data_IF_920621297282
#
_entry.id   IF_920621297282
#
_cell.length_a   1.000
_cell.length_b   1.000
_cell.length_c   1.000
_cell.angle_alpha   90.00
_cell.angle_beta   90.00
_cell.angle_gamma   90.00
#
_symmetry.space_group_name_H-M   'P 1'
#
loop_
_entity.id
_entity.type
_entity.pdbx_description
1 polymer ?
#
# COMPACT_ATOMS: atom_id res chain seq x y z
N UNK A 1 35.03 37.67 -47.27
CA UNK A 1 34.11 37.12 -46.77
C UNK A 1 33.42 38.12 -46.10
N UNK A 2 32.01 38.44 -46.35
CA UNK A 2 31.45 40.01 -46.03
C UNK A 2 31.28 39.87 -44.70
N UNK A 3 31.09 41.02 -43.64
CA UNK A 3 30.85 40.99 -42.98
C UNK A 3 29.22 40.83 -42.23
N UNK A 4 28.43 41.16 -43.57
CA UNK A 4 27.29 40.49 -43.58
C UNK A 4 26.45 39.65 -43.36
N UNK A 5 27.49 38.62 -43.56
CA UNK A 5 27.25 36.78 -43.31
C UNK A 5 27.26 36.71 -41.88
N UNK A 6 28.30 37.50 -41.29
CA UNK A 6 28.89 36.63 -39.87
C UNK A 6 27.70 37.11 -39.07
N UNK A 7 27.72 38.33 -39.26
CA UNK A 7 26.45 38.88 -38.62
C UNK A 7 24.70 38.00 -38.30
N UNK A 8 24.21 37.17 -39.44
CA UNK A 8 23.44 36.67 -39.81
C UNK A 8 23.48 35.03 -39.59
N UNK A 9 24.22 35.14 -39.05
CA UNK A 9 24.62 33.22 -38.80
C UNK A 9 24.91 33.77 -37.18
N UNK A 10 25.08 34.58 -36.40
CA UNK A 10 25.02 34.75 -35.31
C UNK A 10 23.90 35.33 -34.79
N UNK A 11 22.74 35.82 -35.42
CA UNK A 11 21.82 36.02 -35.11
C UNK A 11 20.80 34.81 -35.34
N UNK A 12 20.66 33.77 -36.66
CA UNK A 12 20.61 32.87 -36.37
C UNK A 12 20.97 31.52 -35.41
N UNK A 13 21.92 31.28 -34.88
CA UNK A 13 22.37 30.61 -33.63
C UNK A 13 22.00 30.92 -32.63
N UNK A 14 22.12 32.18 -32.32
CA UNK A 14 20.74 32.86 -31.06
C UNK A 14 19.73 32.54 -30.94
N UNK A 15 19.18 32.81 -32.22
CA UNK A 15 17.71 32.32 -32.28
C UNK A 15 17.31 30.98 -31.96
N UNK A 16 18.17 29.89 -32.60
CA UNK A 16 18.18 28.57 -32.19
C UNK A 16 18.31 27.49 -30.90
N UNK A 17 19.61 28.55 -30.39
CA UNK A 17 19.89 28.17 -28.75
C UNK A 17 18.96 28.80 -27.82
N UNK A 18 18.15 29.58 -27.96
CA UNK A 18 16.81 30.09 -27.55
C UNK A 18 15.99 28.92 -27.49
N UNK A 19 15.45 28.88 -28.53
CA UNK A 19 14.29 27.83 -29.45
C UNK A 19 15.26 26.20 -28.22
N UNK A 20 16.18 26.00 -28.05
CA UNK A 20 16.68 24.62 -27.94
C UNK A 20 16.70 24.70 -26.22
N UNK A 21 16.87 25.52 -25.69
CA UNK A 21 16.44 26.29 -24.38
C UNK A 21 14.91 26.20 -23.39
N UNK A 22 14.24 26.74 -24.54
CA UNK A 22 12.87 26.65 -24.19
C UNK A 22 12.43 25.39 -24.22
N UNK A 23 12.36 24.75 -25.30
CA UNK A 23 11.65 23.40 -25.54
C UNK A 23 12.68 22.52 -24.59
N UNK A 24 13.74 22.68 -24.35
CA UNK A 24 14.29 21.52 -22.93
C UNK A 24 13.59 21.86 -21.54
N UNK A 25 13.32 23.13 -21.30
CA UNK A 25 12.65 23.77 -19.88
C UNK A 25 11.03 23.06 -20.22
N UNK A 26 10.25 23.44 -21.46
CA UNK A 26 8.71 23.26 -21.09
C UNK A 26 9.19 21.03 -20.74
N UNK A 27 9.76 20.73 -21.93
CA UNK A 27 9.49 19.11 -21.26
C UNK A 27 10.51 18.70 -20.08
N UNK A 28 11.09 19.38 -19.64
CA UNK A 28 11.14 19.19 -17.67
C UNK A 28 10.06 19.84 -17.32
N UNK A 29 9.59 20.89 -17.59
CA UNK A 29 8.04 21.10 -16.43
C UNK A 29 7.25 19.98 -16.89
N UNK A 30 7.18 19.71 -18.22
CA UNK A 30 6.25 18.35 -18.24
C UNK A 30 6.54 17.23 -17.45
N UNK A 31 7.67 16.73 -17.30
CA UNK A 31 8.60 15.67 -16.76
C UNK A 31 8.53 15.90 -15.04
N UNK A 32 8.33 17.21 -14.95
CA UNK A 32 7.91 17.67 -13.18
C UNK A 32 6.68 17.49 -13.41
N UNK A 33 5.76 17.91 -13.66
CA UNK A 33 4.17 17.82 -13.62
C UNK A 33 3.93 16.70 -13.61
N UNK A 34 4.02 15.43 -14.72
CA UNK A 34 4.15 13.89 -14.35
C UNK A 34 4.30 13.21 -13.09
N UNK A 35 5.78 13.65 -12.62
CA UNK A 35 6.07 13.13 -11.36
C UNK A 35 5.20 13.69 -10.11
N UNK A 36 5.03 14.85 -10.59
CA UNK A 36 4.19 15.44 -8.70
C UNK A 36 2.89 15.24 -8.79
N UNK A 37 2.33 14.55 -9.99
CA UNK A 37 0.84 14.19 -10.17
C UNK A 37 0.93 13.10 -9.48
N UNK A 38 2.04 12.00 -9.97
CA UNK A 38 2.47 10.42 -9.59
C UNK A 38 2.62 10.65 -8.08
N UNK A 39 3.51 11.24 -7.31
CA UNK A 39 3.97 11.16 -5.86
C UNK A 39 2.59 11.63 -5.06
N UNK A 40 1.80 12.49 -5.28
CA UNK A 40 0.88 13.36 -4.93
C UNK A 40 -0.08 12.41 -4.15
N UNK A 41 -0.49 11.36 -5.00
CA UNK A 41 -1.44 10.11 -5.36
C UNK A 41 -1.01 9.40 -3.87
N UNK A 42 0.08 8.88 -4.11
CA UNK A 42 0.38 7.63 -3.31
C UNK A 42 0.42 8.28 -1.42
N UNK A 43 1.47 9.65 -1.63
CA UNK A 43 1.66 10.08 -0.13
C UNK A 43 0.38 10.57 0.57
N UNK A 44 -0.90 10.71 -0.20
CA UNK A 44 -2.17 11.14 0.30
C UNK A 44 -2.67 9.76 0.49
N UNK A 45 -2.93 8.69 0.10
CA UNK A 45 -3.50 7.43 0.44
C UNK A 45 -3.11 6.68 1.59
N UNK A 46 -1.47 6.66 1.97
CA UNK A 46 -0.54 6.54 3.05
C UNK A 46 -1.21 7.06 4.11
N UNK A 47 -1.52 8.45 4.19
CA UNK A 47 -2.01 9.15 5.45
C UNK A 47 -3.61 8.56 5.76
N UNK A 48 -4.24 8.27 4.35
CA UNK A 48 -5.73 7.50 5.24
C UNK A 48 -5.52 6.48 5.57
N UNK A 49 -4.37 5.11 5.28
CA UNK A 49 -4.33 4.34 6.08
C UNK A 49 -4.01 4.23 7.54
N UNK A 50 -3.59 4.93 7.64
CA UNK A 50 -3.19 5.58 9.31
C UNK A 50 -4.27 5.97 10.04
N UNK A 51 -5.92 5.91 9.24
CA UNK A 51 -7.14 6.06 10.08
C UNK A 51 -8.23 4.87 10.20
N UNK A 52 -7.80 3.38 9.64
CA UNK A 52 -8.32 2.42 9.61
C UNK A 52 -7.76 1.67 11.05
N UNK A 53 -8.70 1.53 11.76
CA UNK A 53 -8.67 0.55 12.89
C UNK A 53 -9.11 -0.90 13.26
N UNK A 54 -8.01 -2.21 13.73
CA UNK A 54 -9.36 -3.08 14.72
C UNK A 54 -10.39 -2.51 14.45
N UNK A 55 -11.40 -3.31 14.26
CA UNK A 55 -12.93 -3.03 14.85
C UNK A 55 -13.87 -2.17 14.00
N UNK A 56 -13.11 -1.43 13.08
CA UNK A 56 -13.96 -0.30 12.31
C UNK A 56 -14.73 -1.06 11.28
N UNK A 57 -16.10 -0.84 11.20
CA UNK A 57 -16.89 -0.89 10.34
C UNK A 57 -16.33 -1.00 8.75
N UNK A 58 -17.17 -1.99 7.85
CA UNK A 58 -16.73 -1.76 6.32
C UNK A 58 -17.11 -0.33 6.26
N UNK A 59 -18.86 -0.05 6.14
CA UNK A 59 -18.70 1.62 5.90
C UNK A 59 -17.87 2.85 6.10
N UNK A 60 -17.17 2.78 7.50
CA UNK A 60 -16.00 3.39 8.16
C UNK A 60 -14.78 3.29 7.02
N UNK A 61 -14.47 1.89 6.47
CA UNK A 61 -13.08 1.57 5.44
C UNK A 61 -13.41 2.06 4.36
N UNK A 62 -14.75 2.19 3.71
CA UNK A 62 -15.11 2.65 2.53
C UNK A 62 -15.40 4.13 2.53
N UNK A 63 -15.85 4.57 3.16
CA UNK A 63 -15.51 6.54 3.62
C UNK A 63 -14.13 6.51 3.60
N UNK A 64 -13.36 5.69 3.98
CA UNK A 64 -11.64 6.18 4.12
C UNK A 64 -11.05 5.95 2.90
N UNK A 65 -11.11 5.13 2.34
CA UNK A 65 -10.33 4.17 1.15
C UNK A 65 -11.47 4.37 -0.25
N UNK A 66 -12.27 4.39 -0.23
CA UNK A 66 -13.34 4.09 -1.19
C UNK A 66 -14.05 2.62 -1.53
N UNK A 67 -14.29 2.49 -2.04
CA UNK A 67 -14.76 1.07 -2.97
C UNK A 67 -13.36 -0.13 -2.92
N UNK A 68 -13.34 -0.97 -2.39
CA UNK A 68 -12.26 -2.39 -2.52
C UNK A 68 -12.38 -2.34 -4.31
N UNK A 69 -10.88 -2.94 -4.65
CA UNK A 69 -10.72 -2.85 -5.66
C UNK A 69 -10.85 -4.52 -6.24
N UNK A 70 -11.19 -5.67 -4.95
CA UNK A 70 -11.56 -6.51 -5.41
C UNK A 70 -12.05 -7.09 -3.55
N UNK A 71 -13.22 -8.04 -3.71
CA UNK A 71 -13.34 -8.70 -2.39
C UNK A 71 -13.06 -10.54 -2.59
N UNK A 72 -12.47 -10.92 -1.80
CA UNK A 72 -12.08 -12.27 -1.31
C UNK A 72 -12.75 -13.24 -0.67
N UNK A 73 -13.13 -14.00 -1.10
CA UNK A 73 -13.04 -15.17 0.39
C UNK A 73 -11.95 -15.43 1.41
N UNK A 74 -12.05 -15.49 2.68
CA UNK A 74 -10.96 -15.65 3.32
C UNK A 74 -9.58 -16.78 2.79
N UNK A 75 -10.00 -17.65 2.25
CA UNK A 75 -9.14 -18.81 1.57
C UNK A 75 -7.58 -19.20 2.39
N UNK A 76 -7.03 -19.52 1.76
CA UNK A 76 -5.54 -19.02 2.54
C UNK A 76 -4.67 -17.92 3.27
N UNK A 77 -4.55 -17.48 4.20
CA UNK A 77 -3.21 -16.71 4.81
C UNK A 77 -1.95 -16.84 5.08
N UNK A 78 -1.67 -17.60 4.30
CA UNK A 78 -0.23 -18.33 4.53
C UNK A 78 1.11 -17.11 3.76
N UNK A 79 0.55 -16.61 3.35
CA UNK A 79 1.35 -14.84 2.77
C UNK A 79 1.56 -13.98 4.23
N UNK A 80 0.38 -14.15 4.73
CA UNK A 80 0.80 -12.82 6.01
C UNK A 80 1.92 -13.20 6.78
N UNK A 81 2.44 -14.57 6.95
CA UNK A 81 3.42 -15.08 7.61
C UNK A 81 4.70 -13.79 7.61
N UNK A 82 5.26 -13.17 6.31
CA UNK A 82 6.40 -12.11 6.01
C UNK A 82 5.70 -10.77 6.46
N UNK A 83 4.42 -10.81 7.11
CA UNK A 83 3.81 -9.69 7.31
C UNK A 83 3.64 -9.32 9.19
N UNK A 84 3.82 -10.41 9.53
CA UNK A 84 3.80 -10.30 11.04
C UNK A 84 4.89 -9.48 11.68
N UNK A 85 4.31 -8.53 12.60
CA UNK A 85 5.35 -7.62 13.36
C UNK A 85 6.49 -8.66 13.80
N UNK A 86 7.87 -8.00 14.31
CA UNK A 86 8.57 -8.76 15.19
C UNK A 86 8.62 -8.99 16.26
N UNK A 87 8.82 -10.31 16.86
CA UNK A 87 8.67 -10.91 18.44
C UNK A 87 7.83 -12.04 18.61
N UNK A 88 7.69 -12.84 17.38
CA UNK A 88 6.42 -13.69 17.59
C UNK A 88 7.53 -15.00 16.95
N UNK A 89 7.09 -15.94 17.86
CA UNK A 89 8.18 -17.30 17.39
C UNK A 89 7.31 -18.32 16.30
N UNK A 90 7.90 -18.82 15.86
CA UNK A 90 7.20 -19.94 15.01
C UNK A 90 6.32 -20.34 14.89
N UNK A 91 5.89 -20.63 15.62
CA UNK A 91 4.64 -21.80 16.73
C UNK A 91 3.41 -20.77 16.91
N UNK A 92 4.17 -19.62 17.65
CA UNK A 92 2.85 -19.00 17.65
C UNK A 92 2.46 -17.97 16.76
N UNK A 93 3.15 -17.74 15.06
CA UNK A 93 2.96 -17.17 13.97
C UNK A 93 1.97 -18.55 13.43
N UNK A 94 1.80 -19.36 13.64
CA UNK A 94 1.22 -20.53 12.85
C UNK A 94 -0.22 -20.55 13.78
N UNK A 95 -0.33 -20.89 15.13
CA UNK A 95 -1.10 -20.83 15.65
C UNK A 95 -2.08 -19.18 15.64
N UNK A 96 -1.50 -18.20 15.14
CA UNK A 96 -2.00 -16.74 14.89
C UNK A 96 -3.03 -17.13 13.58
N UNK A 97 -1.96 -17.21 12.56
CA UNK A 97 -2.66 -17.38 11.48
C UNK A 97 -3.93 -18.45 11.41
N UNK A 98 -4.05 -19.56 11.81
CA UNK A 98 -5.12 -20.38 12.28
C UNK A 98 -6.03 -19.66 12.76
N UNK A 99 -6.03 -18.85 13.92
CA UNK A 99 -7.17 -18.50 14.45
C UNK A 99 -7.46 -17.27 13.27
N UNK A 100 -6.45 -16.56 12.96
CA UNK A 100 -7.36 -15.63 11.87
C UNK A 100 -7.83 -15.91 10.46
N UNK A 101 -7.52 -17.21 10.14
CA UNK A 101 -8.77 -18.13 9.34
C UNK A 101 -10.01 -18.34 9.57
N UNK A 102 -9.61 -18.80 10.94
CA UNK A 102 -11.40 -19.52 11.92
C UNK A 102 -12.20 -17.98 12.10
N UNK A 103 -11.60 -17.08 12.37
CA UNK A 103 -11.76 -15.47 12.64
C UNK A 103 -12.33 -14.54 11.21
N UNK A 104 -11.33 -14.61 10.19
CA UNK A 104 -11.80 -13.92 8.97
C UNK A 104 -13.06 -14.76 8.01
N UNK A 105 -14.04 -13.98 7.89
CA UNK A 105 -15.11 -14.21 7.02
C UNK A 105 -14.80 -13.42 5.79
N UNK A 106 -14.09 -12.41 5.30
CA UNK A 106 -13.96 -11.70 3.80
C UNK A 106 -12.64 -11.09 3.87
N UNK A 107 -12.30 -10.68 2.84
CA UNK A 107 -10.96 -9.98 2.76
C UNK A 107 -10.76 -9.16 1.54
N UNK A 108 -10.79 -7.59 1.42
CA UNK A 108 -10.85 -6.86 0.85
C UNK A 108 -9.26 -5.89 0.97
N UNK A 109 -9.09 -5.80 -0.94
CA UNK A 109 -8.22 -5.81 -1.48
C UNK A 109 -7.42 -4.49 -1.79
N UNK A 110 -6.95 -3.44 -1.53
CA UNK A 110 -7.18 -1.78 -2.09
C UNK A 110 -5.41 -1.49 -2.69
N UNK A 111 -5.43 -1.24 -3.80
CA UNK A 111 -4.59 -0.56 -4.67
C UNK A 111 -4.35 0.93 -3.90
N UNK A 112 -2.75 0.75 -3.40
CA UNK A 112 -2.04 1.94 -2.99
C UNK A 112 -1.15 3.08 -3.91
N UNK A 113 -0.82 1.85 -5.19
CA UNK A 113 0.08 2.59 -6.30
C UNK A 113 -0.83 1.89 -7.72
N UNK A 114 -0.18 1.75 -8.45
CA UNK A 114 -1.08 1.08 -10.12
C UNK A 114 -1.03 -0.48 -9.65
N UNK A 115 -1.75 -1.30 -10.14
CA UNK A 115 -1.72 -2.28 -10.28
C UNK A 115 -2.93 -3.33 -10.41
N UNK A 116 -3.04 -4.63 -10.58
CA UNK A 116 -4.30 -5.65 -10.88
C UNK A 116 -4.10 -5.96 -8.77
N UNK A 117 -5.67 -5.80 -8.71
CA UNK A 117 -5.66 -6.33 -7.24
C UNK A 117 -6.48 -8.19 -7.33
N UNK A 118 -5.72 -9.04 -7.07
CA UNK A 118 -5.83 -10.22 -6.52
C UNK A 118 -5.58 -11.13 -5.50
N UNK A 119 -6.26 -11.71 -4.79
CA UNK A 119 -6.71 -12.38 -4.10
C UNK A 119 -5.26 -13.05 -2.65
N UNK A 120 -4.20 -12.54 -3.75
CA UNK A 120 -2.84 -12.55 -3.24
C UNK A 120 -1.76 -11.54 -3.30
N UNK A 121 -2.60 -10.63 -2.43
CA UNK A 121 -2.28 -9.25 -3.00
C UNK A 121 -0.42 -9.05 -2.99
N UNK A 122 -0.35 -8.64 -4.13
CA UNK A 122 1.53 -8.35 -4.22
C UNK A 122 1.84 -7.16 -3.67
N UNK A 123 3.49 -6.75 -3.15
CA UNK A 123 3.77 -5.50 -2.73
C UNK A 123 3.17 -4.62 -3.28
N UNK A 124 2.74 -3.27 -2.02
CA UNK A 124 2.30 -2.33 -2.69
C UNK A 124 0.97 -1.95 -2.43
N UNK A 125 -0.12 -3.15 -2.07
CA UNK A 125 -0.95 -3.35 -1.58
C UNK A 125 -1.58 -3.46 -0.48
N UNK A 126 -3.02 -2.82 -0.09
CA UNK A 126 -3.28 -3.01 1.32
C UNK A 126 -4.69 -4.43 1.15
N UNK A 127 -4.23 -4.83 2.33
CA UNK A 127 -5.30 -5.95 2.59
C UNK A 127 -6.07 -5.68 3.71
N UNK A 128 -7.48 -6.17 4.03
CA UNK A 128 -8.35 -5.60 4.92
C UNK A 128 -8.84 -7.41 5.62
N UNK A 129 -8.31 -7.62 6.22
CA UNK A 129 -9.17 -9.28 6.85
C UNK A 129 -10.90 -8.50 8.09
N UNK A 130 -11.69 -9.03 7.38
CA UNK A 130 -12.83 -8.64 7.67
C UNK A 130 -13.44 -9.86 9.24
N UNK A 131 -14.72 -9.72 9.75
CA UNK A 131 -15.02 -10.59 10.52
C UNK A 131 -16.54 -11.00 10.24
N UNK A 132 -17.38 -11.69 10.80
CA UNK A 132 -18.63 -11.98 10.38
C UNK A 132 -19.19 -11.03 10.50
N UNK A 133 -19.46 -9.92 11.44
CA UNK A 133 -19.90 -8.75 11.58
C UNK A 133 -19.67 -7.37 10.94
N UNK A 134 -18.70 -7.78 9.65
CA UNK A 134 -18.12 -6.83 8.71
C UNK A 134 -17.09 -5.64 9.45
N UNK A 135 -16.55 -5.89 10.51
CA UNK A 135 -15.12 -4.98 10.85
C UNK A 135 -14.27 -5.54 10.89
N UNK A 136 -13.25 -4.69 10.80
CA UNK A 136 -11.67 -5.24 10.68
C UNK A 136 -11.18 -5.84 11.57
N UNK A 137 -11.15 -7.00 11.45
CA UNK A 137 -10.14 -7.88 12.47
C UNK A 137 -8.86 -7.30 12.23
N UNK A 138 -8.09 -7.34 10.68
CA UNK A 138 -6.46 -7.36 11.04
C UNK A 138 -6.83 -6.55 9.51
N UNK A 139 -5.44 -5.66 9.42
CA UNK A 139 -4.78 -5.24 8.03
C UNK A 139 -3.99 -5.41 7.61
N UNK A 140 -3.04 -5.69 6.57
CA UNK A 140 -1.79 -5.14 6.10
C UNK A 140 -1.91 -3.77 5.49
N UNK A 141 -1.25 -2.66 5.95
CA UNK A 141 -1.23 -1.66 5.60
C UNK A 141 -0.73 -1.04 4.15
N UNK A 142 0.66 -1.33 3.99
CA UNK A 142 1.45 -2.11 2.52
C UNK A 142 2.01 -3.22 2.36
N UNK A 143 1.38 -4.11 1.72
CA UNK A 143 2.36 -5.44 1.73
C UNK A 143 3.92 -5.08 1.47
N UNK A 144 4.24 -5.89 2.42
CA UNK A 144 6.05 -5.82 2.54
C UNK A 144 6.72 -4.33 2.74
N UNK A 145 6.00 -3.77 2.65
CA UNK A 145 6.44 -2.72 3.74
C UNK A 145 5.91 -1.91 5.12
N UNK A 146 5.12 -2.17 5.45
CA UNK A 146 4.20 -2.25 6.87
C UNK A 146 3.98 -3.57 7.45
N UNK A 147 4.31 -3.40 8.95
CA UNK A 147 3.67 -4.94 9.76
C UNK A 147 2.27 -5.12 8.88
N UNK A 148 1.48 -6.42 9.73
CA UNK A 148 0.00 -6.40 9.86
C UNK A 148 -0.18 -5.78 11.08
N UNK A 149 -1.09 -5.04 10.78
CA UNK A 149 -1.80 -4.65 12.12
C UNK A 149 -3.11 -5.79 12.67
N UNK A 150 -2.87 -5.74 14.05
CA UNK A 150 -3.76 -7.02 14.77
C UNK A 150 -4.44 -6.37 15.40
N UNK A 151 -5.41 -7.43 16.27
CA UNK A 151 -6.18 -6.85 16.88
C UNK A 151 -6.01 -6.90 18.08
N UNK A 152 -6.09 -5.84 19.42
CA UNK A 152 -5.36 -5.58 20.56
C UNK A 152 -4.83 -7.56 21.81
N UNK A 153 -5.89 -8.04 21.31
CA UNK A 153 -5.75 -9.52 21.93
C UNK A 153 -5.36 -10.61 21.40
N UNK A 154 -4.67 -10.49 20.22
CA UNK A 154 -3.97 -11.02 19.37
C UNK A 154 -2.33 -10.87 19.45
N UNK A 155 -1.31 -10.81 20.53
CA UNK A 155 -0.28 -11.01 20.64
C UNK A 155 0.64 -12.35 20.80
N UNK A 156 2.15 -12.43 20.58
CA UNK A 156 2.87 -13.75 20.70
C UNK A 156 3.01 -14.16 22.29
N UNK A 157 2.99 -13.64 23.29
CA UNK A 157 2.49 -13.56 24.83
C UNK A 157 1.08 -14.52 24.89
N UNK A 158 0.03 -13.79 24.21
CA UNK A 158 -1.13 -14.59 24.22
C UNK A 158 -1.46 -15.79 23.87
N UNK A 159 -0.54 -16.31 22.74
CA UNK A 159 -0.38 -17.90 21.72
C UNK A 159 0.75 -18.10 22.30
N UNK A 160 1.86 -17.73 22.81
CA UNK A 160 2.53 -18.42 23.33
C UNK A 160 2.14 -19.45 24.98
N UNK A 161 1.06 -19.30 25.17
CA UNK A 161 0.52 -19.74 26.71
C UNK A 161 0.61 -21.26 26.11
N UNK A 162 1.03 -22.29 26.93
CA UNK A 162 1.24 -23.51 27.05
C UNK A 162 -0.45 -23.80 27.55
N UNK A 163 -1.08 -24.52 27.17
CA UNK A 163 -2.56 -24.66 27.22
C UNK A 163 -2.61 -25.37 29.25
N UNK A 164 -3.06 -24.50 29.82
CA UNK A 164 -3.04 -24.78 31.26
C UNK A 164 -4.16 -26.25 31.21
N UNK A 165 -3.73 -27.26 31.46
CA UNK A 165 -4.03 -29.00 32.16
C UNK A 165 -4.86 -28.40 32.88
N UNK A 166 -6.15 -28.53 32.56
CA UNK A 166 -7.30 -28.77 33.61
C UNK A 166 -7.01 -30.19 33.57
N UNK A 167 -6.19 -30.66 34.63
CA UNK A 167 -6.34 -31.80 35.71
C UNK A 167 -6.80 -31.36 36.99
N UNK A 168 -8.12 -31.71 36.96
CA UNK A 168 -8.95 -30.97 38.17
C UNK A 168 -10.72 -32.66 38.26
#
# INVERSE_FOLDING_TARGET
MSPRKRRLDYALRSRQRGVWLATAAILLMGVVAILLTTRTGEGGRMRTLDRIEPGDTTTRVVEVMGEPARRCATGSLEHLRTQFPPGWSPAALEQAIERLKEETAQRWIYPIGSGAADCTPPRGMTEIGLDEEQRVLWYVPVTGKRPLELPPGLTPAAVDLPDEQTDG
#
